data_IF_181553204277
#
_entry.id   IF_181553204277
#
_cell.length_a   1.000
_cell.length_b   1.000
_cell.length_c   1.000
_cell.angle_alpha   90.00
_cell.angle_beta   90.00
_cell.angle_gamma   90.00
#
_symmetry.space_group_name_H-M   'P 1'
#
loop_
_entity.id
_entity.type
_entity.pdbx_description
1 polymer ?
#
# COMPACT_ATOMS: atom_id res chain seq x y z
N UNK A 1 18.97 -0.05 -15.86
CA UNK A 1 17.47 0.48 -15.22
C UNK A 1 16.93 -0.26 -14.10
N UNK A 2 16.85 -2.06 -14.27
CA UNK A 2 16.59 -2.44 -13.25
C UNK A 2 17.26 -2.39 -11.93
N UNK A 3 18.61 -1.95 -12.09
CA UNK A 3 19.71 -1.83 -10.98
C UNK A 3 18.92 -0.45 -9.74
N UNK A 4 18.10 0.46 -10.58
CA UNK A 4 17.63 1.56 -10.04
C UNK A 4 16.29 1.69 -8.88
N UNK A 5 15.39 0.46 -10.13
CA UNK A 5 14.34 0.36 -9.41
C UNK A 5 14.17 -0.28 -8.18
N UNK A 6 15.20 -1.39 -7.89
CA UNK A 6 15.46 -2.34 -6.77
C UNK A 6 16.20 -1.77 -5.95
N UNK A 7 17.24 -0.68 -6.00
CA UNK A 7 17.18 0.17 -4.78
C UNK A 7 16.27 1.06 -4.65
N UNK A 8 15.20 1.63 -5.49
CA UNK A 8 13.87 2.37 -4.92
C UNK A 8 13.04 1.52 -4.03
N UNK A 9 12.84 -0.24 -4.41
CA UNK A 9 12.25 -0.62 -3.20
C UNK A 9 13.17 -1.05 -1.83
N UNK A 10 14.23 -1.06 -1.85
CA UNK A 10 14.93 -1.19 -0.59
C UNK A 10 14.82 0.07 0.50
N UNK A 11 14.38 1.12 -0.16
CA UNK A 11 14.40 2.43 0.31
C UNK A 11 12.79 2.78 0.38
N UNK A 12 12.15 1.71 -0.19
CA UNK A 12 10.47 1.83 0.76
C UNK A 12 10.29 0.87 1.24
N UNK A 13 10.68 -0.27 1.95
CA UNK A 13 11.31 -0.75 2.52
C UNK A 13 11.33 -0.77 3.80
N UNK A 14 13.07 0.48 3.85
CA UNK A 14 13.12 0.89 5.72
C UNK A 14 11.80 1.61 5.76
N UNK A 15 11.50 2.68 4.44
CA UNK A 15 10.10 3.62 5.63
C UNK A 15 8.96 2.50 5.79
N UNK A 16 8.61 1.74 5.23
CA UNK A 16 7.52 0.98 5.62
C UNK A 16 8.02 0.28 7.28
N UNK A 17 9.04 0.34 7.76
CA UNK A 17 9.50 -0.04 8.97
C UNK A 17 9.83 0.86 10.04
N UNK A 18 9.85 1.95 9.72
CA UNK A 18 9.53 3.26 10.65
C UNK A 18 7.72 3.34 10.62
N UNK A 19 7.86 3.15 12.36
CA UNK A 19 6.46 3.36 12.72
C UNK A 19 5.45 4.32 12.45
N UNK A 20 4.89 4.40 11.55
CA UNK A 20 4.28 5.78 10.43
C UNK A 20 2.29 5.20 11.13
N UNK A 21 1.51 6.21 10.77
CA UNK A 21 0.44 6.35 10.87
C UNK A 21 -0.14 5.26 9.94
N UNK A 22 -1.23 4.39 10.23
CA UNK A 22 -1.79 3.73 9.38
C UNK A 22 -2.29 4.20 7.88
N UNK A 23 -2.68 5.02 7.94
CA UNK A 23 -2.90 5.90 6.87
C UNK A 23 -1.86 5.72 5.52
N UNK A 24 -0.61 6.88 6.36
CA UNK A 24 0.82 6.69 5.67
C UNK A 24 1.18 5.67 5.02
N UNK A 25 1.04 4.12 5.94
CA UNK A 25 1.21 2.79 5.33
C UNK A 25 0.63 2.37 4.34
N UNK A 26 -0.50 2.59 4.56
CA UNK A 26 -1.09 2.39 3.13
C UNK A 26 -0.74 3.03 1.81
N UNK A 27 -0.36 4.11 1.64
CA UNK A 27 0.21 4.97 0.43
C UNK A 27 1.28 4.27 0.76
N UNK A 28 2.43 4.06 1.63
CA UNK A 28 3.58 3.31 0.84
C UNK A 28 3.50 2.20 0.45
N UNK A 29 2.48 1.02 0.67
CA UNK A 29 2.23 0.23 0.28
C UNK A 29 1.41 -0.19 -1.19
N UNK A 30 0.51 1.34 -1.34
CA UNK A 30 0.49 1.52 -2.50
C UNK A 30 1.11 2.00 -3.71
N UNK A 31 2.12 2.79 -3.10
CA UNK A 31 3.66 2.85 -4.31
C UNK A 31 4.61 1.46 -4.46
N UNK A 32 4.44 0.51 -3.37
CA UNK A 32 5.52 -0.34 -3.65
C UNK A 32 4.82 -0.72 -4.70
N UNK A 33 3.61 -1.37 -4.67
CA UNK A 33 2.59 -2.64 -5.39
C UNK A 33 2.69 -2.13 -6.66
N UNK A 34 2.31 -0.31 -6.88
CA UNK A 34 2.57 -0.26 -8.23
C UNK A 34 4.13 -0.26 -8.89
N UNK A 35 5.66 -0.54 -8.17
CA UNK A 35 6.67 -0.54 -8.52
C UNK A 35 7.04 -2.07 -9.05
N UNK A 36 6.63 -2.79 -8.15
CA UNK A 36 6.21 -4.03 -8.20
C UNK A 36 5.67 -4.56 -9.94
N UNK A 37 4.39 -3.86 -10.00
CA UNK A 37 3.80 -4.50 -11.02
C UNK A 37 4.71 -4.29 -12.05
N UNK A 38 5.06 -2.48 -12.41
CA UNK A 38 5.93 -2.30 -13.63
C UNK A 38 7.45 -3.41 -13.46
N UNK A 39 8.46 -3.86 -12.63
CA UNK A 39 9.46 -4.64 -12.54
C UNK A 39 8.74 -6.14 -12.83
N UNK A 40 7.07 -6.58 -12.40
CA UNK A 40 6.74 -7.69 -12.92
C UNK A 40 7.01 -7.62 -14.50
N UNK A 41 6.30 -6.22 -15.34
CA UNK A 41 6.14 -6.42 -16.32
C UNK A 41 7.30 -6.93 -17.19
N UNK A 42 8.27 -5.72 -16.86
CA UNK A 42 9.49 -5.94 -17.43
C UNK A 42 9.74 -7.54 -17.63
N UNK A 43 9.84 -8.46 -17.09
CA UNK A 43 10.53 -9.88 -16.52
C UNK A 43 9.74 -10.46 -17.32
N UNK A 44 8.05 -10.38 -17.64
CA UNK A 44 7.25 -11.31 -17.87
C UNK A 44 6.53 -10.91 -19.42
N UNK A 45 6.52 -11.91 -20.34
CA UNK A 45 6.61 -11.79 -21.50
C UNK A 45 5.08 -12.01 -21.43
N UNK A 46 4.13 -11.61 -21.03
CA UNK A 46 2.75 -11.53 -20.99
C UNK A 46 2.11 -10.59 -19.94
N UNK A 47 1.75 -9.40 -20.03
CA UNK A 47 0.53 -7.98 -19.03
C UNK A 47 0.01 -9.27 -18.79
N UNK A 48 -0.67 -10.16 -18.42
CA UNK A 48 -1.64 -10.67 -18.13
C UNK A 48 -1.68 -10.91 -16.42
N UNK A 49 -0.24 -11.20 -15.86
CA UNK A 49 0.26 -11.33 -14.53
C UNK A 49 0.18 -10.00 -13.88
N UNK A 50 1.04 -9.21 -14.98
CA UNK A 50 1.08 -8.00 -14.12
C UNK A 50 -0.42 -7.12 -13.52
N UNK A 51 -1.19 -7.90 -14.50
CA UNK A 51 -2.50 -7.16 -14.46
C UNK A 51 -3.41 -7.48 -13.44
N UNK A 52 -3.60 -8.70 -13.01
CA UNK A 52 -4.02 -9.49 -12.25
C UNK A 52 -2.84 -9.43 -10.73
N UNK A 53 -2.57 -9.39 -9.87
CA UNK A 53 -1.87 -9.06 -9.24
C UNK A 53 -2.07 -7.39 -8.84
N UNK A 54 -1.68 -6.57 -9.75
CA UNK A 54 -2.44 -5.17 -9.25
C UNK A 54 -3.62 -4.69 -9.02
N UNK A 55 -4.93 -5.97 -9.85
CA UNK A 55 -6.13 -5.62 -9.51
C UNK A 55 -6.89 -6.64 -8.15
N UNK A 56 -5.71 -7.64 -7.61
CA UNK A 56 -5.82 -8.18 -5.78
C UNK A 56 -5.05 -7.32 -5.37
N UNK A 57 -4.27 -6.58 -4.93
CA UNK A 57 -3.60 -5.40 -4.33
C UNK A 57 -4.94 -4.33 -4.21
N UNK A 58 -5.35 -4.10 -5.08
CA UNK A 58 -5.79 -2.80 -5.63
C UNK A 58 -7.50 -2.86 -4.27
N UNK A 59 -8.04 -4.17 -4.49
CA UNK A 59 -8.84 -4.40 -3.66
C UNK A 59 -9.28 -4.78 -2.51
N UNK A 60 -7.55 -5.85 -2.45
CA UNK A 60 -7.04 -5.89 -0.57
C UNK A 60 -6.72 -4.36 -0.11
N UNK A 61 -6.51 -3.18 -0.57
CA UNK A 61 -6.48 -2.43 0.11
C UNK A 61 -7.74 -1.27 0.56
N UNK A 62 -8.55 -1.53 -0.44
CA UNK A 62 -10.23 -0.91 -0.18
C UNK A 62 -10.47 -1.46 1.13
N UNK A 63 -10.43 -2.91 1.03
CA UNK A 63 -11.15 -3.33 2.95
C UNK A 63 -10.08 -2.71 3.56
N UNK A 64 -8.99 -2.58 3.93
CA UNK A 64 -8.34 -2.05 4.83
C UNK A 64 -8.83 -0.55 4.92
N UNK A 65 -8.45 0.04 4.12
CA UNK A 65 -9.15 1.33 3.84
C UNK A 65 -10.69 2.05 5.21
N UNK A 66 -11.92 1.23 4.37
CA UNK A 66 -12.73 0.81 5.03
C UNK A 66 -12.90 0.36 6.48
N UNK A 67 -11.44 -0.52 6.72
CA UNK A 67 -11.78 -0.73 8.27
C UNK A 67 -11.40 0.20 9.04
N UNK A 68 -9.75 1.24 8.58
CA UNK A 68 -9.27 1.90 9.20
C UNK A 68 -10.56 3.02 9.43
N UNK A 69 -11.46 3.72 8.47
CA UNK A 69 -12.57 4.26 8.65
C UNK A 69 -13.42 4.36 9.31
N UNK A 70 -14.25 3.31 9.83
CA UNK A 70 -14.98 2.69 10.71
C UNK A 70 -14.72 2.52 12.00
N UNK A 71 -13.37 2.51 12.35
CA UNK A 71 -12.65 2.51 13.73
C UNK A 71 -12.77 4.10 14.08
N UNK A 72 -12.15 4.97 13.14
CA UNK A 72 -12.00 6.04 13.51
C UNK A 72 -13.87 7.02 13.80
N UNK A 73 -14.52 6.69 13.03
CA UNK A 73 -15.89 6.74 12.72
C UNK A 73 -16.60 6.61 14.68
N UNK A 74 -16.42 4.90 15.39
CA UNK A 74 -16.52 4.52 16.69
C UNK A 74 -15.99 5.56 17.61
N UNK A 75 -14.93 6.52 17.59
CA UNK A 75 -15.10 7.48 19.02
C UNK A 75 -16.09 8.29 19.30
N UNK A 76 -16.96 7.91 19.47
CA UNK A 76 -18.41 8.86 20.26
C UNK A 76 -17.99 9.53 21.10
N UNK A 77 -17.97 10.66 20.53
CA UNK A 77 -18.06 11.98 21.33
C UNK A 77 -18.08 12.04 22.64
N UNK A 78 -17.50 11.72 23.44
CA UNK A 78 -17.64 12.09 25.08
C UNK A 78 -17.76 12.87 25.16
N UNK A 79 -18.71 14.10 25.36
CA UNK A 79 -18.39 15.26 25.57
C UNK A 79 -18.49 14.74 27.47
N UNK A 80 -17.58 15.10 27.56
CA UNK A 80 -17.22 14.99 29.46
C UNK A 80 -17.40 16.61 29.34
N UNK A 81 -18.68 17.14 29.55
CA UNK A 81 -18.89 18.03 30.47
C UNK A 81 -18.58 18.06 32.13
N UNK A 82 -17.62 18.36 32.73
CA UNK A 82 -16.66 18.61 33.90
C UNK A 82 -16.21 19.83 33.83
#
# INVERSE_FOLDING_TARGET
EMKMTMMMMITMTILMACNYPPFMLVMIILSQTLLCSMMMWMMAQSFWMAYILMLIFLGGMLVIFVYMASINSNQKLGFKFS
#
